data_IF_833860010561
#
_entry.id   IF_833860010561
#
_cell.length_a   1.000
_cell.length_b   1.000
_cell.length_c   1.000
_cell.angle_alpha   90.00
_cell.angle_beta   90.00
_cell.angle_gamma   90.00
#
_symmetry.space_group_name_H-M   'P 1'
#
loop_
_entity.id
_entity.type
_entity.pdbx_description
1 polymer ?
#
# COMPACT_ATOMS: atom_id res chain seq x y z
N UNK A 1 10.06 -14.30 11.58
CA UNK A 1 9.28 -12.94 11.52
C UNK A 1 10.20 -12.41 10.97
N UNK A 2 9.74 -10.94 10.31
CA UNK A 2 10.10 -9.82 9.96
C UNK A 2 10.67 -9.06 11.06
N UNK A 3 11.95 -8.38 11.53
CA UNK A 3 12.27 -7.55 12.72
C UNK A 3 11.71 -6.45 12.63
N UNK A 4 11.51 -6.14 13.83
CA UNK A 4 10.91 -4.73 13.77
C UNK A 4 11.39 -3.53 13.27
N UNK A 5 12.62 -3.40 13.13
CA UNK A 5 13.21 -2.21 12.39
C UNK A 5 13.00 -2.46 11.13
N UNK A 6 12.52 -3.16 10.71
CA UNK A 6 12.21 -3.42 8.60
C UNK A 6 10.77 -3.15 9.07
N UNK A 7 10.29 -3.96 9.62
CA UNK A 7 8.55 -3.30 9.75
C UNK A 7 8.29 -1.50 9.89
N UNK A 8 9.30 -0.82 10.60
CA UNK A 8 9.06 0.02 11.25
C UNK A 8 9.68 1.40 10.08
N UNK A 9 9.93 0.44 8.73
CA UNK A 9 10.35 1.11 7.42
C UNK A 9 9.22 0.97 6.76
N UNK A 10 8.37 0.23 6.74
CA UNK A 10 6.95 -0.31 5.81
C UNK A 10 5.87 0.65 6.42
N UNK A 11 6.02 0.74 7.83
CA UNK A 11 5.11 1.51 8.64
C UNK A 11 5.28 3.04 8.14
N UNK A 12 6.09 3.29 8.13
CA UNK A 12 6.92 5.08 7.97
C UNK A 12 6.22 5.40 6.32
N UNK A 13 6.06 4.16 5.23
CA UNK A 13 5.55 4.75 4.34
C UNK A 13 3.92 4.65 3.84
N UNK A 14 3.45 3.58 4.76
CA UNK A 14 1.86 4.15 4.74
C UNK A 14 1.45 5.24 5.62
N UNK A 15 1.96 5.76 6.72
CA UNK A 15 2.27 6.55 7.21
C UNK A 15 2.39 7.52 6.02
N UNK A 16 3.93 8.43 5.76
CA UNK A 16 3.65 9.12 4.77
C UNK A 16 2.94 8.93 3.66
N UNK A 17 2.23 8.20 2.74
CA UNK A 17 1.57 7.46 1.67
C UNK A 17 -0.13 8.20 2.87
N UNK A 18 -0.50 8.06 4.00
CA UNK A 18 -1.60 8.88 4.45
C UNK A 18 -1.09 10.39 4.49
N UNK A 19 -0.51 10.85 5.15
CA UNK A 19 0.13 12.71 5.31
C UNK A 19 -0.44 13.29 3.73
N UNK A 20 0.69 12.24 2.66
CA UNK A 20 -0.15 12.96 1.44
C UNK A 20 -1.48 13.12 0.85
N UNK A 21 -2.41 11.76 1.18
CA UNK A 21 -4.00 11.71 0.84
C UNK A 21 -4.42 12.54 1.60
N UNK A 22 -4.34 12.73 2.87
CA UNK A 22 -4.71 14.08 3.61
C UNK A 22 -4.65 15.17 3.46
N UNK A 23 -3.32 15.69 2.73
CA UNK A 23 -2.90 16.74 2.40
C UNK A 23 -3.35 17.34 0.20
N UNK A 24 -3.85 16.10 0.04
CA UNK A 24 -3.67 15.93 -1.50
C UNK A 24 -3.88 17.14 -2.21
N UNK A 25 -4.80 18.11 -1.71
CA UNK A 25 -4.88 19.41 -2.62
C UNK A 25 -3.41 20.16 -2.53
N UNK A 26 -2.30 20.20 -2.28
CA UNK A 26 -1.34 20.69 -2.37
C UNK A 26 0.16 19.69 -2.53
N UNK A 27 -0.36 18.72 -2.68
CA UNK A 27 0.56 17.32 -3.80
C UNK A 27 0.97 17.73 -4.63
N UNK A 28 2.14 17.78 -5.45
CA UNK A 28 2.91 18.28 -6.32
C UNK A 28 3.66 17.03 -6.34
N UNK A 29 4.19 16.84 -7.94
CA UNK A 29 5.08 15.91 -8.18
C UNK A 29 6.26 15.69 -7.47
N UNK A 30 6.78 16.97 -7.14
CA UNK A 30 8.41 16.82 -6.39
C UNK A 30 8.03 16.48 -5.02
N UNK A 31 6.81 16.53 -4.45
CA UNK A 31 6.82 15.68 -2.69
C UNK A 31 6.52 14.03 -3.26
N UNK A 32 5.91 13.58 -4.44
CA UNK A 32 6.30 12.76 -5.04
C UNK A 32 7.46 11.28 -5.18
N UNK A 33 8.36 12.14 -5.76
CA UNK A 33 9.64 12.12 -5.90
C UNK A 33 10.33 12.32 -4.50
N UNK A 34 10.00 12.70 -3.66
CA UNK A 34 10.74 12.93 -2.56
C UNK A 34 10.61 11.45 -1.43
N UNK A 35 9.19 10.69 -2.17
CA UNK A 35 8.63 9.77 -1.14
C UNK A 35 9.86 8.59 -1.56
N UNK A 36 9.63 8.82 -2.65
CA UNK A 36 10.24 7.64 -3.67
C UNK A 36 11.45 7.42 -3.13
N UNK A 37 12.35 8.64 -2.98
CA UNK A 37 13.22 8.71 -2.71
C UNK A 37 14.40 8.40 -1.30
N UNK A 38 13.27 8.58 -0.69
CA UNK A 38 13.49 8.52 1.29
C UNK A 38 13.16 7.02 1.24
N UNK A 39 11.90 6.19 0.61
CA UNK A 39 11.57 4.56 0.90
C UNK A 39 12.59 3.77 0.17
N UNK A 40 13.23 4.13 -0.91
CA UNK A 40 14.44 3.38 -1.40
C UNK A 40 14.08 2.31 -1.68
N UNK A 41 12.79 1.48 -1.76
CA UNK A 41 12.11 0.27 -1.86
C UNK A 41 11.59 0.37 -2.85
N UNK A 42 11.96 -0.50 -4.36
CA UNK A 42 11.26 -0.60 -5.44
C UNK A 42 9.35 -0.85 -5.32
N UNK A 43 9.25 -1.42 -4.79
CA UNK A 43 7.72 -1.88 -4.70
C UNK A 43 6.87 -1.08 -3.69
N UNK A 44 7.63 0.05 -2.69
CA UNK A 44 7.54 0.54 -1.64
C UNK A 44 7.18 2.13 -2.83
N UNK A 45 8.06 2.12 -3.92
CA UNK A 45 8.04 3.26 -4.67
C UNK A 45 6.26 3.48 -5.50
N UNK A 46 5.60 2.18 -5.37
CA UNK A 46 4.58 2.07 -5.96
C UNK A 46 3.01 2.65 -5.22
N UNK A 47 3.70 2.79 -3.89
CA UNK A 47 2.92 3.00 -3.31
C UNK A 47 2.53 4.35 -3.25
N UNK A 48 3.94 5.46 -3.83
CA UNK A 48 3.83 6.70 -4.37
C UNK A 48 3.44 6.95 -5.48
N UNK A 49 3.44 6.05 -6.75
CA UNK A 49 3.32 6.65 -8.24
C UNK A 49 1.65 6.04 -8.15
N UNK A 50 1.42 4.47 -7.50
CA UNK A 50 0.16 4.33 -8.23
C UNK A 50 -0.89 4.30 -7.22
N UNK A 51 -0.30 4.59 -5.99
CA UNK A 51 -1.87 4.77 -5.00
C UNK A 51 -1.85 6.41 -5.11
N UNK A 52 -0.65 7.08 -4.51
CA UNK A 52 -1.18 8.51 -4.40
C UNK A 52 -1.14 8.99 -5.23
N UNK A 53 -0.17 9.19 -6.58
CA UNK A 53 -0.18 9.70 -7.46
C UNK A 53 -1.25 10.06 -8.32
N UNK A 54 -1.45 8.43 -9.03
CA UNK A 54 -2.41 8.51 -9.50
C UNK A 54 -3.70 8.85 -8.92
N UNK A 55 -4.20 8.49 -7.81
CA UNK A 55 -5.31 8.97 -7.14
C UNK A 55 -5.60 10.58 -7.32
N UNK A 56 -4.49 10.98 -6.98
CA UNK A 56 -4.54 12.71 -7.05
C UNK A 56 -4.79 13.01 -8.73
N UNK A 57 -4.62 12.51 -9.05
CA UNK A 57 -4.57 12.01 -11.05
C UNK A 57 -6.12 12.37 -11.08
N UNK A 58 -6.67 11.36 -10.55
CA UNK A 58 -7.70 11.21 -10.81
C UNK A 58 -8.72 12.07 -10.55
N UNK A 59 -8.72 12.40 -9.55
CA UNK A 59 -9.14 13.43 -8.48
C UNK A 59 -8.99 14.98 -9.57
N UNK A 60 -8.14 15.30 -9.86
CA UNK A 60 -7.50 16.51 -10.53
C UNK A 60 -8.35 16.45 -12.07
N UNK A 61 -8.69 15.12 -12.31
CA UNK A 61 -9.63 15.35 -13.72
C UNK A 61 -11.05 15.10 -13.64
N UNK A 62 -11.65 15.18 -12.26
CA UNK A 62 -12.95 15.41 -12.26
C UNK A 62 -13.25 13.95 -11.45
N UNK A 63 -13.09 12.95 -11.07
CA UNK A 63 -12.78 11.94 -10.03
C UNK A 63 -13.55 12.25 -8.50
N UNK A 64 -14.58 11.77 -8.28
CA UNK A 64 -14.97 11.98 -6.82
C UNK A 64 -14.11 10.73 -6.04
N UNK A 65 -13.40 11.83 -5.13
CA UNK A 65 -12.73 11.14 -4.01
C UNK A 65 -13.27 10.55 -2.88
N UNK A 66 -12.43 9.39 -2.46
CA UNK A 66 -13.11 8.84 -1.21
C UNK A 66 -13.04 9.75 0.01
N UNK A 67 -13.76 9.09 1.17
CA UNK A 67 -13.84 10.36 2.13
C UNK A 67 -12.03 10.44 3.24
N UNK A 68 -11.65 11.40 3.39
CA UNK A 68 -10.74 11.45 4.28
C UNK A 68 -10.79 10.06 5.30
N UNK A 69 -11.53 9.83 6.32
CA UNK A 69 -11.43 8.64 6.62
C UNK A 69 -11.36 7.27 6.25
N UNK A 70 -11.69 7.08 4.90
CA UNK A 70 -12.12 6.01 4.21
C UNK A 70 -10.33 5.69 3.59
N UNK A 71 -9.86 6.85 3.43
CA UNK A 71 -8.52 6.79 3.02
C UNK A 71 -7.54 6.28 4.09
N UNK A 72 -7.61 6.81 4.95
CA UNK A 72 -6.81 6.71 6.16
C UNK A 72 -6.84 4.53 6.49
N UNK A 73 -8.32 4.72 6.51
CA UNK A 73 -8.75 3.00 6.69
C UNK A 73 -8.27 2.04 5.70
N UNK A 74 -8.38 2.69 4.57
CA UNK A 74 -7.80 2.14 3.83
C UNK A 74 -6.31 1.61 3.86
N UNK A 75 -5.60 2.26 4.08
CA UNK A 75 -4.01 2.74 4.06
C UNK A 75 -3.90 1.91 5.53
N UNK A 76 -4.43 1.69 6.44
CA UNK A 76 -4.28 1.14 8.13
C UNK A 76 -5.07 0.25 8.22
N UNK A 77 -5.27 -0.08 7.18
CA UNK A 77 -5.85 -1.72 6.61
C UNK A 77 -4.99 -2.55 5.99
N UNK A 78 -4.63 -2.14 5.03
CA UNK A 78 -3.30 -2.59 4.34
C UNK A 78 -2.00 -2.82 4.82
N UNK A 79 -1.55 -1.75 5.83
CA UNK A 79 -0.53 -2.18 6.54
C UNK A 79 -0.87 -3.08 7.54
N UNK A 80 -1.77 -3.34 8.51
CA UNK A 80 -2.31 -4.36 9.27
C UNK A 80 -2.11 -5.86 8.71
N UNK A 81 -3.03 -5.95 7.24
CA UNK A 81 -2.63 -7.00 6.72
C UNK A 81 -0.85 -7.33 6.31
N UNK A 82 -0.33 -5.90 5.99
CA UNK A 82 1.28 -6.25 5.42
C UNK A 82 1.60 -7.02 6.90
N UNK A 83 1.36 -6.01 7.68
CA UNK A 83 2.43 -6.92 8.60
C UNK A 83 1.93 -8.13 9.47
N UNK A 84 0.84 -8.72 9.29
CA UNK A 84 0.03 -9.96 9.88
C UNK A 84 1.01 -11.04 8.69
N UNK A 85 0.66 -10.70 7.34
CA UNK A 85 1.76 -11.53 6.47
C UNK A 85 3.24 -11.43 6.40
N UNK A 86 3.95 -10.48 6.88
CA UNK A 86 5.15 -9.83 6.84
C UNK A 86 6.53 -11.58 6.61
N UNK A 87 6.19 -12.27 7.01
CA UNK A 87 6.44 -13.46 7.56
C UNK A 87 6.38 -14.57 6.55
N UNK A 88 6.32 -14.35 5.01
CA UNK A 88 6.03 -15.05 3.91
C UNK A 88 6.79 -16.90 3.96
N UNK A 89 5.58 -17.10 3.82
CA UNK A 89 6.27 -19.25 3.81
C UNK A 89 5.90 -19.41 2.19
N UNK A 90 5.67 -21.09 2.43
CA UNK A 90 5.58 -21.48 0.79
C UNK A 90 4.38 -22.99 1.45
N UNK A 91 3.37 -22.39 1.93
CA UNK A 91 2.40 -22.84 2.04
C UNK A 91 1.32 -22.79 1.04
N UNK A 92 -0.08 -23.41 0.92
CA UNK A 92 -1.10 -23.05 0.46
C UNK A 92 -1.88 -22.08 0.84
N UNK A 93 -2.13 -22.57 2.77
CA UNK A 93 -3.18 -22.11 3.50
C UNK A 93 -2.37 -20.56 3.69
N UNK A 94 -1.01 -20.56 3.65
CA UNK A 94 -1.05 -19.34 3.71
C UNK A 94 -1.30 -17.84 2.52
N UNK A 95 -1.22 -18.33 1.22
CA UNK A 95 -1.19 -17.48 0.19
C UNK A 95 -2.53 -17.54 0.07
N UNK A 96 -3.50 -18.59 -0.01
CA UNK A 96 -4.64 -18.74 -0.05
C UNK A 96 -5.50 -17.75 1.14
N UNK A 97 -5.03 -17.82 2.19
CA UNK A 97 -5.47 -16.61 3.49
C UNK A 97 -5.27 -15.40 3.20
N UNK A 98 -4.15 -15.06 2.54
CA UNK A 98 -3.62 -13.67 2.37
C UNK A 98 -4.76 -13.20 0.94
N UNK A 99 -4.65 -13.77 -0.22
CA UNK A 99 -5.92 -13.50 -1.01
C UNK A 99 -7.29 -13.77 -0.83
N UNK A 100 -7.92 -14.24 -0.01
CA UNK A 100 -8.91 -14.27 0.76
C UNK A 100 -9.66 -12.86 1.56
N UNK A 101 -8.01 -12.66 2.46
CA UNK A 101 -8.05 -11.18 3.02
C UNK A 101 -8.46 -9.90 2.10
N UNK A 102 -7.65 -9.82 0.95
CA UNK A 102 -7.63 -9.33 0.41
C UNK A 102 -8.84 -8.91 -0.69
N UNK A 103 -9.09 -9.98 -1.26
CA UNK A 103 -10.74 -10.18 -1.80
C UNK A 103 -11.24 -9.86 -0.54
N UNK A 104 -11.79 -9.87 0.57
CA UNK A 104 -12.52 -9.41 1.52
C UNK A 104 -12.98 -8.05 1.76
N UNK A 105 -11.00 -7.13 2.12
CA UNK A 105 -10.59 -5.90 1.94
C UNK A 105 -11.30 -4.94 0.71
N UNK A 106 -11.13 -5.72 -0.35
CA UNK A 106 -11.35 -4.91 -1.61
C UNK A 106 -13.11 -4.88 -1.53
N UNK A 107 -13.67 -5.86 -1.63
CA UNK A 107 -15.21 -5.45 -1.43
C UNK A 107 -15.53 -4.83 -0.49
N UNK A 108 -14.86 -4.77 0.74
CA UNK A 108 -15.53 -3.96 1.62
C UNK A 108 -15.21 -1.77 1.37
N UNK A 109 -14.80 -1.67 0.44
CA UNK A 109 -14.17 -0.57 -0.33
C UNK A 109 -14.58 -0.42 -1.19
N UNK A 110 -15.74 -1.71 -1.67
CA UNK A 110 -16.22 -0.90 -3.00
C UNK A 110 -15.46 -1.33 -4.23
N UNK A 111 -14.54 -1.73 -4.06
CA UNK A 111 -13.72 -2.36 -5.52
C UNK A 111 -12.76 -1.34 -5.91
N UNK A 112 -12.89 -0.02 -5.32
CA UNK A 112 -12.34 1.46 -6.33
C UNK A 112 -10.88 1.18 -6.30
N UNK A 113 -10.39 2.26 -7.71
CA UNK A 113 -8.45 1.48 -7.92
C UNK A 113 -8.12 2.28 -6.88
N UNK A 114 -8.40 2.63 -5.99
CA UNK A 114 -7.38 3.01 -4.81
C UNK A 114 -7.14 1.76 -3.68
N UNK A 115 -8.12 1.32 -3.41
CA UNK A 115 -7.80 -0.14 -2.31
C UNK A 115 -7.06 -1.13 -3.64
N UNK A 116 -7.64 -1.08 -4.56
CA UNK A 116 -6.82 -2.20 -5.85
C UNK A 116 -5.49 -2.25 -5.41
N UNK A 117 -5.04 -0.74 -5.85
CA UNK A 117 -3.55 -0.38 -5.90
C UNK A 117 -2.89 -0.52 -4.83
N UNK A 118 -3.81 -0.28 -3.61
CA UNK A 118 -2.88 -0.57 -2.24
C UNK A 118 -2.52 -2.41 -2.13
N UNK A 119 -3.83 -2.73 -2.30
CA UNK A 119 -3.96 -4.19 -1.87
C UNK A 119 -3.06 -5.23 -2.79
N UNK A 120 -3.39 -5.12 -4.43
CA UNK A 120 -2.44 -5.58 -5.08
C UNK A 120 -1.15 -5.03 -5.46
N UNK A 121 -1.08 -4.13 -5.88
CA UNK A 121 0.04 -4.22 -6.51
C UNK A 121 0.97 -3.18 -5.68
N UNK A 122 0.90 -2.97 -4.65
CA UNK A 122 1.54 -3.03 -2.95
C UNK A 122 1.69 -3.89 -2.63
N UNK A 123 1.03 -4.61 -1.81
CA UNK A 123 0.95 -5.20 0.05
C UNK A 123 1.12 -6.79 -1.15
N UNK A 124 0.55 -7.10 -2.14
CA UNK A 124 0.78 -8.66 -2.48
C UNK A 124 1.95 -8.79 -2.55
N UNK A 125 2.35 -7.28 -4.31
CA UNK A 125 3.45 -7.69 -4.64
C UNK A 125 5.13 -7.86 -3.96
N UNK A 126 4.82 -6.83 -2.13
CA UNK A 126 6.00 -6.71 -1.51
C UNK A 126 6.08 -7.75 -1.31
N UNK A 127 4.75 -8.34 -0.42
CA UNK A 127 5.06 -9.62 0.11
C UNK A 127 5.73 -11.25 -0.61
N UNK A 128 5.39 -10.74 -1.70
CA UNK A 128 6.13 -12.20 -2.80
C UNK A 128 7.51 -11.40 -2.88
N UNK A 129 7.76 -10.29 -3.33
CA UNK A 129 9.36 -10.19 -3.40
C UNK A 129 9.87 -10.40 -1.96
N UNK A 130 9.44 -10.35 -1.04
CA UNK A 130 9.94 -10.69 0.39
C UNK A 130 10.16 -12.30 0.49
N UNK A 131 8.95 -12.72 -0.44
CA UNK A 131 9.34 -14.31 -0.28
C UNK A 131 10.29 -14.80 -1.42
N UNK A 132 10.17 -14.16 -2.36
CA UNK A 132 11.12 -14.59 -3.35
C UNK A 132 12.58 -14.15 -3.32
N UNK A 133 12.77 -13.13 -2.35
CA UNK A 133 14.01 -12.91 -2.01
C UNK A 133 14.66 -13.70 -0.55
N UNK A 134 14.01 -14.32 0.36
CA UNK A 134 14.30 -15.39 1.33
C UNK A 134 14.54 -17.02 0.22
N UNK A 135 14.17 -17.06 -0.79
CA UNK A 135 14.75 -18.74 -1.32
C UNK A 135 15.90 -17.88 -1.60
N UNK A 136 16.79 -16.81 -2.25
CA UNK A 136 17.55 -16.94 -2.45
C UNK A 136 19.03 -16.86 -1.82
#
# INVERSE_FOLDING_TARGET
MMEERDLRKYWSAYTDAWKLMKNRQMVKQEHVAQMIKKHGNPVMSRLFCLVVWQEIKRINSGGAPLQDKQYEECLTGAWKLFKQYSDPNDTEEYWNGLVDMIGAMSKEYGNCSFISNVLIHVTLEELERIWRSKKQ
#
